data_IF_671807876573
#
_entry.id   IF_671807876573
#
_cell.length_a   1.000
_cell.length_b   1.000
_cell.length_c   1.000
_cell.angle_alpha   90.00
_cell.angle_beta   90.00
_cell.angle_gamma   90.00
#
_symmetry.space_group_name_H-M   'P 1'
#
loop_
_entity.id
_entity.type
_entity.pdbx_description
1 polymer ?
#
# COMPACT_ATOMS: atom_id res chain seq x y z
N UNK A 1 1.12 -3.82 -20.02
CA UNK A 1 2.64 -4.75 -18.95
C UNK A 1 3.57 -3.92 -18.64
N UNK A 2 4.47 -3.46 -19.53
CA UNK A 2 5.59 -2.62 -19.13
C UNK A 2 5.08 -1.35 -18.61
N UNK A 3 4.03 -0.85 -18.90
CA UNK A 3 3.61 0.33 -18.53
C UNK A 3 2.79 0.41 -16.86
N UNK A 4 2.27 -1.00 -16.93
CA UNK A 4 1.90 -1.28 -15.01
C UNK A 4 3.40 -1.33 -14.56
N UNK A 5 4.36 -1.75 -14.75
CA UNK A 5 5.43 -1.74 -14.11
C UNK A 5 6.52 -0.70 -13.94
N UNK A 6 6.23 0.24 -14.73
CA UNK A 6 6.78 2.07 -14.91
C UNK A 6 6.21 2.68 -13.55
N UNK A 7 4.51 2.35 -13.29
CA UNK A 7 3.48 2.86 -12.76
C UNK A 7 4.19 2.27 -11.70
N UNK A 8 4.32 1.18 -11.15
CA UNK A 8 4.28 0.32 -10.01
C UNK A 8 6.19 0.97 -9.57
N UNK A 9 6.75 1.07 -10.35
CA UNK A 9 8.43 1.66 -9.70
C UNK A 9 7.99 3.11 -9.65
N UNK A 10 7.74 4.15 -10.10
CA UNK A 10 7.22 5.33 -9.63
C UNK A 10 6.37 5.11 -7.91
N UNK A 11 5.53 4.49 -8.07
CA UNK A 11 4.64 4.38 -6.93
C UNK A 11 5.79 3.97 -5.51
N UNK A 12 6.54 2.93 -6.10
CA UNK A 12 7.44 2.65 -4.77
C UNK A 12 8.42 3.30 -4.75
N UNK A 13 9.34 4.33 -5.63
CA UNK A 13 9.87 5.24 -5.59
C UNK A 13 9.18 6.26 -4.94
N UNK A 14 7.49 6.55 -4.54
CA UNK A 14 7.23 7.89 -4.28
C UNK A 14 7.45 7.40 -2.76
N UNK A 15 7.11 6.39 -2.12
CA UNK A 15 6.79 5.56 -0.77
C UNK A 15 8.01 5.84 -0.32
N UNK A 16 8.89 5.45 -0.85
CA UNK A 16 10.59 5.72 -0.60
C UNK A 16 10.83 7.18 0.33
N UNK A 17 10.46 8.03 -0.92
CA UNK A 17 11.00 9.08 -0.72
C UNK A 17 9.93 10.17 0.03
N UNK A 18 8.98 9.69 0.81
CA UNK A 18 7.97 10.18 2.21
C UNK A 18 7.12 10.82 1.24
N UNK A 19 6.63 10.64 -0.18
CA UNK A 19 5.53 11.83 -0.70
C UNK A 19 4.68 11.37 -0.96
N UNK A 20 3.55 11.53 0.22
CA UNK A 20 2.65 11.50 0.47
C UNK A 20 1.16 11.22 -1.17
N UNK A 21 1.43 12.87 -1.72
CA UNK A 21 0.75 13.46 -3.09
C UNK A 21 1.17 11.92 -3.91
N UNK A 22 2.66 11.93 -4.59
CA UNK A 22 3.17 11.60 -4.97
C UNK A 22 2.61 10.09 -4.73
N UNK A 23 2.21 9.21 -4.00
CA UNK A 23 1.73 8.32 -3.43
C UNK A 23 0.21 8.16 -3.56
N UNK A 24 -0.37 9.43 -3.84
CA UNK A 24 -2.10 9.48 -4.39
C UNK A 24 -2.05 9.23 -5.67
N UNK A 25 -0.64 10.05 -6.28
CA UNK A 25 -1.34 9.97 -7.82
C UNK A 25 -1.08 8.43 -8.48
N UNK A 26 -0.21 7.80 -7.94
CA UNK A 26 0.97 5.96 -8.02
C UNK A 26 -0.63 5.30 -7.85
N UNK A 27 -1.49 5.61 -7.05
CA UNK A 27 -2.64 5.06 -6.30
C UNK A 27 -3.83 5.00 -7.07
N UNK A 28 -4.19 6.22 -8.52
CA UNK A 28 -4.69 6.82 -9.28
C UNK A 28 -4.73 6.33 -10.62
N UNK A 29 -3.17 5.68 -10.85
CA UNK A 29 -2.41 5.80 -12.41
C UNK A 29 -2.84 4.29 -12.10
N UNK A 30 -2.54 3.24 -11.16
CA UNK A 30 -2.90 2.12 -10.87
C UNK A 30 -4.24 1.25 -10.90
N UNK A 31 -5.35 2.64 -10.73
CA UNK A 31 -6.50 2.79 -10.56
C UNK A 31 -7.07 1.74 -9.06
N UNK A 32 -6.29 2.26 -8.80
CA UNK A 32 -6.92 1.33 -6.95
C UNK A 32 -7.21 2.06 -6.36
N UNK A 33 -6.90 4.00 -6.58
CA UNK A 33 -8.52 4.75 -5.79
C UNK A 33 -8.71 5.26 -7.93
N UNK A 34 -10.21 5.33 -7.45
CA UNK A 34 -10.83 5.68 -8.43
C UNK A 34 -11.17 6.98 -8.56
N UNK A 35 -10.91 8.10 -9.74
CA UNK A 35 -10.86 9.70 -10.34
C UNK A 35 -12.31 9.96 -9.26
N UNK A 36 -13.15 9.14 -9.18
CA UNK A 36 -14.58 9.68 -8.40
C UNK A 36 -14.59 9.21 -7.03
N UNK A 37 -13.61 9.02 -6.75
CA UNK A 37 -13.57 9.40 -4.83
C UNK A 37 -14.12 9.90 -3.97
N UNK A 38 -14.86 9.77 -3.37
CA UNK A 38 -15.40 11.23 -2.14
C UNK A 38 -14.04 11.90 -1.57
N UNK A 39 -14.21 12.87 -0.78
CA UNK A 39 -13.43 13.56 -0.07
C UNK A 39 -13.37 12.42 1.35
N UNK A 40 -14.31 11.69 1.55
CA UNK A 40 -14.05 11.08 3.11
C UNK A 40 -13.17 9.97 2.56
N UNK A 41 -13.41 8.78 1.18
CA UNK A 41 -12.99 8.28 0.66
C UNK A 41 -10.74 8.24 0.72
N UNK A 42 -10.81 9.62 0.06
CA UNK A 42 -9.53 10.20 -0.16
C UNK A 42 -8.77 10.69 1.30
N UNK A 43 -9.82 11.34 1.91
CA UNK A 43 -9.16 10.92 3.79
C UNK A 43 -8.62 10.29 4.47
N UNK A 44 -9.33 9.15 4.05
CA UNK A 44 -9.06 7.65 4.18
C UNK A 44 -7.81 6.80 4.31
N UNK A 45 -7.69 7.34 2.91
CA UNK A 45 -6.79 6.60 2.03
C UNK A 45 -5.30 7.23 2.23
N UNK A 46 -5.54 8.54 2.56
CA UNK A 46 -4.36 9.48 3.08
C UNK A 46 -4.13 8.70 4.35
N UNK A 47 -4.67 8.49 5.44
CA UNK A 47 -4.67 8.43 6.94
C UNK A 47 -4.14 6.74 6.66
N UNK A 48 -4.29 6.36 5.65
CA UNK A 48 -3.38 4.41 5.54
C UNK A 48 -2.46 4.58 5.27
N UNK A 49 -2.26 5.56 4.14
CA UNK A 49 -0.78 6.09 3.54
C UNK A 49 0.39 6.31 5.09
N UNK A 50 -0.56 7.56 5.11
CA UNK A 50 0.07 7.99 6.43
C UNK A 50 0.69 6.87 7.89
N UNK A 51 -0.08 5.70 7.86
CA UNK A 51 0.31 4.70 8.68
C UNK A 51 1.57 3.94 8.05
N UNK A 52 1.36 3.53 6.55
CA UNK A 52 2.47 2.74 5.98
C UNK A 52 3.27 3.63 5.67
N UNK A 53 4.09 4.58 5.65
CA UNK A 53 4.95 5.22 5.27
C UNK A 53 6.21 5.35 6.53
N UNK A 54 5.70 5.51 7.77
CA UNK A 54 6.73 5.41 8.97
C UNK A 54 7.23 3.80 8.75
N UNK A 55 6.69 2.99 8.11
CA UNK A 55 7.46 1.44 8.23
C UNK A 55 8.81 1.60 7.18
N UNK A 56 8.41 2.16 6.28
CA UNK A 56 9.59 2.25 5.30
C UNK A 56 10.83 2.75 5.82
N UNK A 57 10.06 3.99 6.71
CA UNK A 57 11.29 5.28 7.33
C UNK A 57 12.07 3.99 7.56
N UNK A 58 11.43 3.51 8.46
CA UNK A 58 12.21 2.29 9.70
C UNK A 58 12.97 1.27 9.41
N UNK A 59 13.00 1.33 8.11
CA UNK A 59 13.77 -0.03 7.32
C UNK A 59 13.50 -1.10 7.64
N UNK A 60 13.85 -1.95 8.59
CA UNK A 60 13.21 -3.16 8.61
C UNK A 60 12.06 -3.23 10.02
N UNK A 61 10.82 -3.89 9.06
CA UNK A 61 9.70 -4.11 9.69
C UNK A 61 9.75 -5.61 10.43
N UNK A 62 9.21 -5.35 11.58
CA UNK A 62 8.76 -6.53 12.63
C UNK A 62 7.23 -7.13 12.41
N UNK A 63 7.06 -7.89 11.73
CA UNK A 63 6.10 -8.49 11.42
C UNK A 63 4.89 -9.40 12.90
N UNK A 64 6.15 -9.65 13.53
CA UNK A 64 5.43 -10.36 15.39
C UNK A 64 4.82 -9.00 15.68
N UNK A 65 5.11 -7.35 15.23
CA UNK A 65 4.40 -7.04 16.24
C UNK A 65 3.19 -6.61 15.22
N UNK A 66 1.49 -7.06 15.28
CA UNK A 66 0.60 -6.83 14.32
C UNK A 66 -0.11 -5.56 14.69
N UNK A 67 0.74 -4.52 15.53
CA UNK A 67 -0.20 -2.85 15.90
C UNK A 67 -0.88 -2.67 14.57
N UNK A 68 0.72 -2.41 13.84
CA UNK A 68 0.07 -1.75 12.38
C UNK A 68 -0.73 -2.46 11.53
N UNK A 69 -0.53 -3.87 11.40
CA UNK A 69 -1.69 -4.92 10.19
C UNK A 69 -3.33 -4.34 11.06
N UNK A 70 -3.13 -4.21 12.39
CA UNK A 70 -4.69 -3.74 12.99
C UNK A 70 -5.28 -2.51 13.08
N UNK A 71 -4.33 -1.47 12.81
CA UNK A 71 -4.59 0.04 12.35
C UNK A 71 -5.00 -0.05 10.88
N UNK A 72 -3.86 -0.69 9.99
CA UNK A 72 -4.55 -0.52 8.37
C UNK A 72 -6.13 -1.21 8.39
N UNK A 73 -6.10 -2.45 8.94
CA UNK A 73 -7.34 -3.46 8.39
C UNK A 73 -8.60 -2.57 9.77
N UNK A 74 -8.97 -1.76 10.22
CA UNK A 74 -9.34 -0.75 11.07
C UNK A 74 -9.70 0.32 10.29
N UNK A 75 -8.75 0.86 9.33
CA UNK A 75 -8.88 2.25 8.57
C UNK A 75 -9.84 1.46 7.11
N UNK A 76 -9.22 0.05 6.97
CA UNK A 76 -9.77 -0.61 5.87
C UNK A 76 -11.54 -0.99 5.77
N UNK A 77 -11.43 -1.25 7.17
CA UNK A 77 -12.94 -1.41 7.59
C UNK A 77 -13.91 0.09 7.42
N UNK A 78 -13.43 1.10 8.09
CA UNK A 78 -13.73 2.36 7.65
C UNK A 78 -13.92 2.52 6.34
N UNK A 79 -12.87 2.82 5.48
CA UNK A 79 -13.21 2.63 4.35
C UNK A 79 -14.56 2.07 3.34
N UNK A 80 -14.37 1.00 3.76
CA UNK A 80 -15.58 -0.24 2.99
C UNK A 80 -17.15 0.08 3.69
N UNK A 81 -17.04 0.48 5.20
CA UNK A 81 -18.23 -0.27 5.81
C UNK A 81 -19.14 1.48 5.59
N UNK A 82 -18.11 2.54 5.91
CA UNK A 82 -18.46 4.35 6.56
C UNK A 82 -18.00 4.89 5.33
N UNK A 83 -17.64 4.41 4.72
CA UNK A 83 -17.10 5.76 3.09
C UNK A 83 -17.56 4.78 1.77
N UNK A 84 -18.06 3.22 2.12
CA UNK A 84 -18.72 2.85 0.55
C UNK A 84 -17.92 2.65 -0.25
N UNK A 85 -16.50 2.36 -0.08
CA UNK A 85 -15.50 2.03 -0.64
C UNK A 85 -15.41 1.00 -1.75
N UNK A 86 -16.39 0.69 -2.82
CA UNK A 86 -16.23 -0.53 -3.25
C UNK A 86 -15.73 -0.45 -4.35
N UNK A 87 -15.09 0.16 -4.71
CA UNK A 87 -14.35 -0.33 -6.33
C UNK A 87 -13.20 -1.25 -6.33
N UNK A 88 -13.56 -1.93 -7.65
CA UNK A 88 -12.71 -2.92 -7.84
C UNK A 88 -11.58 -2.65 -8.56
N UNK A 89 -9.99 -2.40 -8.55
CA UNK A 89 -9.45 -2.41 -9.78
C UNK A 89 -8.83 -3.34 -10.60
N UNK A 90 -8.08 -3.02 -11.24
CA UNK A 90 -8.09 -3.74 -12.49
C UNK A 90 -7.49 -5.43 -12.05
N UNK A 91 -7.82 -6.27 -13.21
CA UNK A 91 -7.34 -7.78 -12.75
C UNK A 91 -6.06 -7.99 -12.66
N UNK A 92 -5.16 -7.42 -13.04
CA UNK A 92 -3.87 -7.21 -12.99
C UNK A 92 -3.08 -6.71 -11.61
N UNK A 93 -3.83 -5.16 -11.39
CA UNK A 93 -3.58 -4.72 -9.73
C UNK A 93 -3.91 -5.35 -8.69
N UNK A 94 -4.91 -6.18 -8.94
CA UNK A 94 -6.16 -6.92 -8.06
C UNK A 94 -5.25 -8.15 -7.56
N UNK A 95 -4.61 -8.84 -8.92
CA UNK A 95 -3.92 -10.18 -8.37
C UNK A 95 -2.45 -9.90 -7.67
N UNK A 96 -1.57 -8.56 -7.82
CA UNK A 96 -0.83 -8.21 -7.27
C UNK A 96 -1.23 -8.24 -5.54
N UNK A 97 -2.15 -7.47 -5.61
CA UNK A 97 -2.37 -6.97 -4.10
C UNK A 97 -2.46 -7.91 -3.28
N UNK A 98 -3.43 -9.25 -3.94
CA UNK A 98 -3.79 -10.41 -3.18
C UNK A 98 -2.26 -11.40 -2.95
N UNK A 99 -1.16 -11.30 -3.92
CA UNK A 99 -0.35 -11.76 -3.96
C UNK A 99 0.31 -11.26 -2.28
N UNK A 100 0.34 -9.38 -2.25
CA UNK A 100 1.26 -9.20 -1.43
C UNK A 100 0.48 -9.27 -0.34
N UNK A 101 -0.45 -9.49 0.35
CA UNK A 101 -1.33 -9.47 1.25
C UNK A 101 -1.02 -10.91 1.76
N UNK A 102 -0.87 -12.16 1.10
CA UNK A 102 -0.44 -13.52 1.16
C UNK A 102 0.82 -12.92 1.95
N UNK A 103 1.64 -12.64 1.33
CA UNK A 103 3.09 -12.49 1.64
C UNK A 103 3.22 -11.99 3.02
N UNK A 104 2.38 -10.66 3.38
CA UNK A 104 1.95 -9.93 4.81
C UNK A 104 1.83 -11.07 5.35
N UNK A 105 0.42 -11.97 4.99
CA UNK A 105 0.52 -12.97 6.35
C UNK A 105 1.07 -13.73 6.52
N UNK A 106 2.04 -14.21 5.53
CA UNK A 106 2.65 -15.42 5.87
C UNK A 106 3.98 -14.69 7.06
N UNK A 107 4.53 -13.67 6.54
CA UNK A 107 5.36 -12.86 7.61
C UNK A 107 5.41 -12.52 8.62
N UNK A 108 3.64 -12.67 8.85
CA UNK A 108 3.27 -12.02 9.93
C UNK A 108 2.95 -13.50 11.05
N UNK A 109 2.69 -14.64 9.96
CA UNK A 109 2.79 -15.63 11.01
C UNK A 109 4.37 -16.33 11.20
N UNK A 110 5.07 -16.08 10.46
CA UNK A 110 6.55 -16.58 10.86
C UNK A 110 6.96 -15.75 11.85
N UNK A 111 6.50 -14.34 12.23
CA UNK A 111 7.40 -13.02 13.15
C UNK A 111 8.41 -12.81 12.55
N UNK A 112 8.35 -12.71 11.23
CA UNK A 112 9.61 -12.07 10.69
C UNK A 112 10.07 -11.19 10.73
N UNK A 113 11.34 -10.90 10.74
CA UNK A 113 12.11 -9.25 10.73
C UNK A 113 12.31 -9.06 9.12
N UNK A 114 11.71 -8.20 8.35
CA UNK A 114 12.14 -8.06 7.03
C UNK A 114 12.30 -6.36 6.74
N UNK A 115 13.58 -6.48 6.26
CA UNK A 115 14.39 -5.32 5.51
C UNK A 115 13.38 -5.00 4.30
N UNK A 116 11.88 -4.20 4.95
CA UNK A 116 11.56 -3.73 3.79
C UNK A 116 12.11 -2.77 3.28
N UNK A 117 12.55 -1.91 3.36
CA UNK A 117 13.42 -0.24 2.79
C UNK A 117 14.20 -1.11 1.37
N UNK A 118 14.96 -1.81 1.72
CA UNK A 118 15.69 -2.05 1.20
C UNK A 118 15.14 -2.99 0.07
N UNK A 119 14.72 -3.76 0.20
CA UNK A 119 13.65 -4.33 -0.57
C UNK A 119 12.67 -4.09 -1.88
N UNK A 120 12.20 -2.72 -1.25
CA UNK A 120 11.02 -1.93 -2.03
C UNK A 120 12.44 -0.96 -2.91
N UNK A 121 13.36 -0.62 -2.35
CA UNK A 121 14.28 0.07 -3.03
C UNK A 121 14.62 -0.73 -4.29
N UNK A 122 15.09 -1.92 -3.82
CA UNK A 122 15.69 -2.71 -5.23
C UNK A 122 14.33 -3.28 -6.39
N UNK A 123 13.33 -3.10 -5.95
CA UNK A 123 12.30 -3.19 -6.34
C UNK A 123 11.95 -1.89 -7.55
N UNK A 124 12.16 -0.79 -6.52
CA UNK A 124 12.07 0.66 -7.45
C UNK A 124 13.28 0.79 -8.35
N UNK A 125 14.60 -0.06 -8.28
CA UNK A 125 15.82 0.09 -9.35
C UNK A 125 15.80 -1.09 -10.47
N UNK A 126 14.66 -1.98 -10.31
CA UNK A 126 14.68 -2.81 -11.42
C UNK A 126 13.87 -2.77 -12.49
#
# INVERSE_FOLDING_TARGET
VARAAETQAALLRAALEDDTEAVMQGLRAMSILPEDATDGQVRVVREMIALGLPMLRAGTVDFGDTSLLAAMRDKGMVLGLEEDFRHIPPWDVLYLQRKLGGLVLLATRLRARVPVRALVRDAAAA
#
